data_IF_196448280998
#
_entry.id   IF_196448280998
#
_cell.length_a   1.000
_cell.length_b   1.000
_cell.length_c   1.000
_cell.angle_alpha   90.00
_cell.angle_beta   90.00
_cell.angle_gamma   90.00
#
_symmetry.space_group_name_H-M   'P 1'
#
loop_
_entity.id
_entity.type
_entity.pdbx_description
1 polymer ?
#
# COMPACT_ATOMS: atom_id res chain seq x y z
N UNK A 1 10.14 -3.22 -6.84
CA UNK A 1 9.95 -3.16 -5.20
C UNK A 1 9.02 -2.27 -5.70
N UNK A 2 7.83 -2.04 -4.48
CA UNK A 2 6.49 -1.60 -3.86
C UNK A 2 7.17 -0.04 -2.50
N UNK A 3 6.08 0.53 -2.84
CA UNK A 3 6.55 1.58 -2.14
C UNK A 3 4.67 1.66 -2.03
N UNK A 4 4.36 2.44 -0.65
CA UNK A 4 3.40 2.24 0.07
C UNK A 4 3.27 4.10 0.89
N UNK A 5 2.83 4.75 0.40
CA UNK A 5 2.77 5.89 0.78
C UNK A 5 1.79 6.65 0.91
N UNK A 6 1.29 7.98 1.51
CA UNK A 6 -0.03 8.84 1.34
C UNK A 6 0.88 10.13 2.50
N UNK A 7 -0.14 10.70 2.48
CA UNK A 7 -0.23 12.32 3.28
C UNK A 7 -1.33 12.68 4.28
N UNK A 8 -1.99 10.66 4.20
CA UNK A 8 -2.98 11.04 5.61
C UNK A 8 -2.63 9.47 6.19
N UNK A 9 -2.88 9.40 7.47
CA UNK A 9 -2.89 8.59 8.70
C UNK A 9 -4.26 7.63 8.65
N UNK A 10 -3.96 6.42 9.03
CA UNK A 10 -5.67 5.54 8.50
C UNK A 10 -6.07 5.19 7.45
N UNK A 11 -5.28 5.28 6.58
CA UNK A 11 -6.35 4.69 4.95
C UNK A 11 -5.88 3.79 4.57
N UNK A 12 -4.90 2.97 5.34
CA UNK A 12 -5.16 1.40 5.37
C UNK A 12 -3.93 0.74 4.52
N UNK A 13 -2.99 1.69 4.64
CA UNK A 13 -1.73 1.60 4.03
C UNK A 13 -1.28 -0.10 4.24
N UNK A 14 -0.48 -0.12 5.67
CA UNK A 14 -0.22 -1.27 6.55
C UNK A 14 -0.78 -2.61 6.14
N UNK A 15 -2.23 -2.44 6.21
CA UNK A 15 -3.36 -3.71 5.70
C UNK A 15 -2.78 -3.74 4.35
N UNK A 16 -3.00 -3.11 3.64
CA UNK A 16 -2.60 -3.17 2.33
C UNK A 16 -1.55 -3.96 1.94
N UNK A 17 -0.49 -3.48 2.16
CA UNK A 17 1.22 -4.01 2.43
C UNK A 17 1.58 -5.57 2.63
N UNK A 18 0.48 -5.59 4.00
CA UNK A 18 0.24 -7.33 4.31
C UNK A 18 -0.55 -7.92 3.33
N UNK A 19 -1.28 -7.52 2.83
CA UNK A 19 -2.49 -7.86 1.86
C UNK A 19 -2.10 -8.57 0.68
N UNK A 20 -1.28 -7.05 0.08
CA UNK A 20 -0.22 -7.36 -1.18
C UNK A 20 0.78 -8.65 -0.76
N UNK A 21 1.36 -8.35 -0.22
CA UNK A 21 2.77 -8.93 0.36
C UNK A 21 2.04 -10.89 0.61
N UNK A 22 1.26 -10.90 1.46
CA UNK A 22 -0.03 -12.47 1.37
C UNK A 22 -0.45 -12.55 -0.09
N UNK A 23 -0.75 -12.24 -0.99
CA UNK A 23 -0.67 -12.46 -2.29
C UNK A 23 0.11 -12.81 -3.20
N UNK A 24 1.35 -12.07 -3.03
CA UNK A 24 2.17 -12.44 -4.11
C UNK A 24 3.28 -13.54 -3.95
N UNK A 25 3.22 -13.79 -2.40
CA UNK A 25 3.63 -14.94 -1.75
C UNK A 25 2.42 -15.88 -1.94
N UNK A 26 1.49 -16.26 -2.15
CA UNK A 26 0.59 -17.20 -2.43
C UNK A 26 0.79 -17.90 -4.22
N UNK A 27 1.58 -16.37 -4.87
CA UNK A 27 1.80 -16.73 -6.24
C UNK A 27 3.46 -17.58 -6.28
N UNK A 28 4.13 -17.88 -5.03
CA UNK A 28 5.01 -18.22 -4.97
C UNK A 28 6.48 -17.28 -4.86
N UNK A 29 6.17 -16.23 -4.62
CA UNK A 29 6.99 -14.97 -4.80
C UNK A 29 8.04 -15.15 -3.72
N UNK A 30 9.38 -14.44 -3.46
CA UNK A 30 9.43 -14.43 -2.26
C UNK A 30 9.77 -13.28 -2.00
N UNK A 31 8.93 -12.87 -1.09
CA UNK A 31 8.38 -11.01 -0.37
C UNK A 31 8.78 -10.78 0.72
N UNK A 32 9.69 -9.48 1.32
CA UNK A 32 9.86 -8.79 2.41
C UNK A 32 8.98 -7.52 1.91
N UNK A 33 8.29 -7.69 3.65
CA UNK A 33 7.84 -5.73 3.98
C UNK A 33 8.93 -5.29 5.10
N UNK A 34 9.20 -4.06 4.70
CA UNK A 34 10.12 -3.42 4.96
C UNK A 34 9.24 -2.30 6.07
N UNK A 35 9.04 -2.42 7.19
CA UNK A 35 8.08 -1.01 8.15
C UNK A 35 9.27 0.43 8.33
N UNK A 36 8.77 0.91 7.73
CA UNK A 36 9.06 2.54 7.73
C UNK A 36 8.33 3.87 8.22
N UNK A 37 7.62 2.86 8.71
CA UNK A 37 6.82 4.21 9.67
C UNK A 37 7.40 3.86 11.58
N UNK A 38 7.10 4.94 11.79
CA UNK A 38 7.55 5.44 13.46
C UNK A 38 6.44 4.25 14.37
N UNK A 39 5.23 4.29 13.76
CA UNK A 39 3.99 3.65 14.61
C UNK A 39 4.45 1.90 14.87
N UNK A 40 5.39 1.61 13.46
CA UNK A 40 5.31 -0.07 13.93
C UNK A 40 4.36 -1.07 13.22
N UNK A 41 3.85 -0.43 12.97
CA UNK A 41 2.13 -1.22 12.98
C UNK A 41 2.27 -2.80 12.27
N UNK A 42 3.17 -2.66 11.07
CA UNK A 42 3.39 -4.35 10.28
C UNK A 42 4.46 -4.78 10.85
N UNK A 43 5.63 -4.36 12.00
CA UNK A 43 6.27 -5.04 12.71
C UNK A 43 5.37 -5.64 14.06
N UNK A 44 4.68 -4.89 14.61
CA UNK A 44 3.48 -5.15 15.24
C UNK A 44 2.87 -6.34 15.00
N UNK A 45 2.12 -6.16 14.03
CA UNK A 45 1.22 -7.44 13.42
C UNK A 45 1.94 -8.56 13.20
N UNK A 46 3.45 -8.84 12.84
CA UNK A 46 4.29 -9.90 12.29
C UNK A 46 4.66 -10.09 13.94
N UNK A 47 5.02 -9.48 14.86
CA UNK A 47 5.47 -10.24 16.31
C UNK A 47 4.04 -11.04 17.01
N UNK A 48 3.07 -10.97 16.52
CA UNK A 48 1.58 -10.81 17.25
C UNK A 48 0.99 -12.39 16.49
N UNK A 49 1.73 -12.22 14.49
CA UNK A 49 1.70 -13.77 14.00
C UNK A 49 1.66 -14.66 14.73
N UNK A 50 0.08 -15.76 14.41
CA UNK A 50 0.54 -17.34 14.76
C UNK A 50 1.45 -17.66 14.34
N UNK A 51 2.37 -18.96 15.21
CA UNK A 51 3.46 -19.67 14.93
C UNK A 51 2.81 -21.04 13.64
N UNK A 52 1.67 -21.02 13.19
CA UNK A 52 1.35 -21.71 12.59
C UNK A 52 0.68 -21.88 11.21
N UNK A 53 1.25 -20.25 11.09
CA UNK A 53 0.52 -19.65 10.22
C UNK A 53 1.90 -19.54 9.24
N UNK A 54 2.20 -19.00 7.46
CA UNK A 54 3.41 -18.89 6.87
C UNK A 54 3.71 -17.88 7.01
N UNK A 55 4.98 -17.17 7.46
CA UNK A 55 5.35 -15.62 7.85
C UNK A 55 6.15 -15.51 6.38
N UNK A 56 5.18 -14.12 6.94
CA UNK A 56 5.90 -12.85 6.20
C UNK A 56 7.09 -12.51 6.17
N UNK A 57 8.28 -11.97 5.89
CA UNK A 57 9.31 -11.48 6.20
C UNK A 57 9.09 -10.04 6.58
N UNK A 58 9.28 -9.46 8.25
CA UNK A 58 9.35 -7.84 8.36
C UNK A 58 10.30 -7.44 8.65
N UNK A 59 10.90 -6.33 8.27
CA UNK A 59 11.83 -5.70 9.10
C UNK A 59 11.94 -3.89 9.44
N UNK A 60 12.24 -3.77 10.54
CA UNK A 60 11.91 -2.04 10.55
C UNK A 60 13.00 -1.45 10.10
N UNK A 61 12.83 -0.03 9.46
CA UNK A 61 13.74 1.06 8.62
C UNK A 61 13.31 2.21 9.09
N UNK A 62 14.27 3.60 9.53
CA UNK A 62 13.74 5.08 9.54
C UNK A 62 14.88 5.46 8.81
N UNK A 63 15.06 6.52 8.35
CA UNK A 63 15.33 7.84 8.14
C UNK A 63 15.77 7.46 6.36
N UNK A 64 16.76 7.17 5.67
CA UNK A 64 16.89 7.11 4.14
C UNK A 64 17.30 5.48 4.13
N UNK A 65 16.03 4.70 3.33
CA UNK A 65 15.70 3.37 3.51
C UNK A 65 16.36 3.01 1.98
N UNK A 66 16.38 3.73 1.46
CA UNK A 66 17.05 4.08 -0.02
C UNK A 66 17.98 2.43 -0.30
N UNK A 67 19.37 2.67 0.43
CA UNK A 67 20.31 1.35 0.43
C UNK A 67 19.91 0.20 1.28
N UNK A 68 18.65 -0.03 1.83
CA UNK A 68 18.64 -1.06 2.41
C UNK A 68 17.17 -2.21 1.61
N UNK A 69 16.50 -0.82 0.71
CA UNK A 69 15.66 -1.61 -0.02
C UNK A 69 16.62 -2.24 -1.44
N UNK A 70 17.38 -1.50 -1.63
CA UNK A 70 18.47 -2.05 -2.86
C UNK A 70 18.59 -3.14 -2.51
N UNK A 71 19.42 -3.49 -0.67
CA UNK A 71 19.71 -4.81 -0.71
C UNK A 71 18.77 -5.88 -0.44
N UNK A 72 17.56 -5.55 -0.22
CA UNK A 72 16.76 -6.76 0.12
C UNK A 72 16.26 -7.04 -1.06
N UNK A 73 16.30 -6.51 -2.34
CA UNK A 73 15.76 -6.58 -4.17
C UNK A 73 16.92 -7.68 -4.51
N UNK A 74 18.01 -7.98 -3.96
CA UNK A 74 19.06 -8.89 -4.21
C UNK A 74 18.82 -10.96 -3.30
N UNK A 75 17.82 -10.39 -2.71
CA UNK A 75 17.06 -12.09 -2.09
C UNK A 75 15.77 -11.94 -2.10
N UNK A 76 14.92 -10.89 -2.38
CA UNK A 76 13.63 -11.06 -2.53
C UNK A 76 13.05 -10.59 -3.71
N UNK A 77 11.70 -11.49 -4.52
CA UNK A 77 11.72 -11.14 -5.83
C UNK A 77 10.57 -9.87 -5.52
N UNK A 78 10.14 -9.52 -4.58
CA UNK A 78 8.83 -7.90 -4.28
C UNK A 78 9.40 -7.79 -2.84
N UNK A 79 9.69 -6.59 -2.97
CA UNK A 79 10.43 -5.49 -1.78
C UNK A 79 9.06 -4.28 -1.23
N UNK A 80 7.82 -4.45 -0.40
CA UNK A 80 7.06 -3.66 -0.50
C UNK A 80 7.69 -2.70 1.14
N UNK A 81 7.92 -1.46 1.01
CA UNK A 81 7.79 -0.61 2.36
C UNK A 81 6.67 0.38 2.28
N UNK A 82 6.20 0.14 3.41
CA UNK A 82 5.06 0.84 4.00
C UNK A 82 5.74 1.88 4.91
N UNK A 83 5.30 3.38 4.44
CA UNK A 83 5.77 4.21 4.62
C UNK A 83 4.80 5.05 5.60
N UNK A 84 5.04 5.97 6.23
CA UNK A 84 3.93 6.64 7.42
C UNK A 84 3.52 7.66 6.50
N UNK A 85 1.91 8.35 7.24
CA UNK A 85 1.11 8.78 6.66
C UNK A 85 0.94 10.10 6.39
N UNK A 86 2.36 10.47 6.14
CA UNK A 86 2.79 11.66 6.01
C UNK A 86 4.15 11.87 4.82
N UNK A 87 4.69 13.26 4.42
CA UNK A 87 5.77 13.41 4.04
C UNK A 87 6.62 13.35 4.84
N UNK A 88 7.46 11.80 4.62
CA UNK A 88 8.68 11.44 5.59
C UNK A 88 9.77 11.02 4.74
N UNK A 89 11.13 11.24 5.43
CA UNK A 89 12.47 11.04 5.03
C UNK A 89 12.18 9.74 4.01
N UNK A 90 11.84 8.62 4.96
CA UNK A 90 11.13 7.29 4.38
C UNK A 90 10.70 7.35 2.89
N UNK A 91 9.54 7.74 2.77
CA UNK A 91 8.74 7.84 1.89
C UNK A 91 9.55 8.43 0.69
N UNK A 92 10.27 9.50 0.56
CA UNK A 92 10.93 10.48 -0.27
C UNK A 92 12.31 9.67 -0.96
N UNK A 93 13.03 8.76 0.22
CA UNK A 93 13.82 7.70 -0.32
C UNK A 93 13.86 6.48 -0.67
N UNK A 94 12.41 5.77 -0.44
CA UNK A 94 11.89 4.91 -0.56
C UNK A 94 11.65 5.22 -2.29
N UNK A 95 11.11 6.38 -2.65
CA UNK A 95 10.28 6.60 -4.00
C UNK A 95 11.85 6.39 -4.96
N UNK A 96 12.88 6.98 -4.76
CA UNK A 96 13.70 6.46 -5.44
C UNK A 96 14.49 5.41 -5.66
N UNK A 97 13.79 4.42 -5.33
CA UNK A 97 14.03 3.03 -5.56
C UNK A 97 13.24 2.71 -5.69
N UNK A 98 11.70 2.61 -5.72
CA UNK A 98 10.83 2.28 -6.18
C UNK A 98 10.46 1.94 -7.78
N UNK A 99 9.50 0.63 -7.67
CA UNK A 99 9.48 0.57 -9.49
C UNK A 99 7.98 0.96 -9.18
N UNK A 100 7.23 1.27 -8.48
CA UNK A 100 5.59 1.46 -8.08
C UNK A 100 5.62 1.85 -6.66
N UNK A 101 4.68 2.90 -7.17
CA UNK A 101 4.30 3.45 -5.61
C UNK A 101 2.64 3.84 -5.84
N UNK A 102 1.90 3.39 -4.21
CA UNK A 102 0.96 3.26 -4.59
C UNK A 102 0.68 3.95 -3.17
N UNK A 103 -1.34 4.87 -3.92
CA UNK A 103 -0.76 5.93 -2.58
C UNK A 103 -2.38 5.58 -2.53
N UNK A 104 -2.73 5.16 -1.78
CA UNK A 104 -4.04 4.34 -1.01
C UNK A 104 -4.92 6.08 0.19
N UNK A 105 -6.10 5.77 -0.48
CA UNK A 105 -6.86 6.95 0.26
C UNK A 105 -8.40 6.80 0.04
N UNK A 106 -9.10 7.34 1.40
CA UNK A 106 -10.65 7.20 1.00
C UNK A 106 -11.45 8.29 0.08
N UNK A 107 -12.45 7.77 -0.33
CA UNK A 107 -13.22 8.71 -1.30
C UNK A 107 -14.09 9.80 -0.38
N UNK A 108 -13.10 10.34 0.60
CA UNK A 108 -13.36 11.60 1.51
C UNK A 108 -12.94 13.03 0.80
N UNK A 109 -13.53 13.97 1.26
CA UNK A 109 -12.88 15.27 1.09
C UNK A 109 -11.60 15.84 1.28
N UNK A 110 -11.44 15.15 2.98
CA UNK A 110 -10.33 15.66 3.03
C UNK A 110 -9.09 14.87 3.13
N UNK A 111 -9.16 13.33 2.36
CA UNK A 111 -8.19 12.82 1.85
C UNK A 111 -8.24 13.14 0.49
N UNK A 112 -8.98 13.88 -0.68
CA UNK A 112 -9.13 14.38 -2.05
C UNK A 112 -8.45 15.75 -1.70
N UNK A 113 -7.92 16.33 -0.56
CA UNK A 113 -7.48 17.55 -0.31
C UNK A 113 -6.17 17.54 0.20
N UNK A 114 -5.68 16.37 0.10
CA UNK A 114 -4.06 16.17 0.37
C UNK A 114 -3.43 15.81 -0.78
N UNK A 115 -4.46 15.20 -2.23
CA UNK A 115 -3.66 14.82 -3.46
C UNK A 115 -2.91 15.49 -4.41
N UNK A 116 -3.17 16.67 -4.35
CA UNK A 116 -1.79 17.78 -5.09
C UNK A 116 -0.78 17.81 -4.23
N UNK A 117 -0.67 17.72 -2.81
CA UNK A 117 0.79 17.38 -2.04
C UNK A 117 1.44 16.13 -2.42
N UNK A 118 1.01 15.02 -2.85
CA UNK A 118 0.94 13.31 -2.75
C UNK A 118 1.56 14.07 -4.55
N UNK A 119 0.84 13.99 -5.08
CA UNK A 119 1.35 14.67 -6.31
C UNK A 119 2.64 15.06 -6.88
N UNK A 120 2.70 15.89 -6.16
CA UNK A 120 4.33 17.01 -5.82
C UNK A 120 5.09 16.11 -5.43
N UNK A 121 4.96 15.44 -3.90
CA UNK A 121 6.11 14.85 -3.56
C UNK A 121 6.53 13.73 -4.65
N UNK A 122 5.61 13.13 -5.43
CA UNK A 122 6.04 12.02 -6.69
C UNK A 122 6.18 12.63 -7.58
N UNK A 123 6.08 13.66 -8.25
CA UNK A 123 6.25 14.57 -9.31
C UNK A 123 7.99 14.59 -9.02
N UNK A 124 8.41 15.05 -7.67
CA UNK A 124 9.75 15.80 -7.25
C UNK A 124 11.02 14.14 -6.88
N UNK A 125 10.20 12.83 -7.28
CA UNK A 125 11.02 11.59 -7.08
C UNK A 125 11.19 11.36 -8.47
N UNK A 126 10.51 11.78 -9.28
CA UNK A 126 10.87 11.82 -10.51
C UNK A 126 12.02 12.13 -11.12
N UNK A 127 12.60 12.91 -10.70
CA UNK A 127 13.74 14.12 -11.21
C UNK A 127 14.57 12.98 -10.82
N UNK A 128 14.54 11.93 -9.83
CA UNK A 128 15.76 10.75 -9.36
C UNK A 128 15.28 9.48 -9.83
N UNK A 129 14.09 9.30 -10.15
CA UNK A 129 13.64 7.71 -10.65
C UNK A 129 12.82 7.93 -11.79
N UNK A 130 13.54 8.23 -12.83
CA UNK A 130 11.87 8.26 -13.92
C UNK A 130 11.08 7.45 -14.68
N UNK A 131 11.71 5.89 -13.86
CA UNK A 131 10.28 5.16 -13.98
C UNK A 131 9.74 4.74 -13.42
N UNK A 132 9.69 5.17 -12.21
CA UNK A 132 8.37 4.81 -10.87
C UNK A 132 7.44 4.94 -11.31
N UNK A 133 6.50 3.81 -11.45
CA UNK A 133 4.81 4.28 -11.56
C UNK A 133 4.22 4.54 -10.43
N UNK A 134 3.40 5.81 -10.54
CA UNK A 134 2.68 6.47 -9.24
C UNK A 134 1.06 6.05 -9.45
N UNK A 135 0.47 5.50 -8.69
CA UNK A 135 -0.97 4.90 -8.59
C UNK A 135 -1.49 5.66 -7.46
N UNK A 136 -2.95 5.83 -7.83
CA UNK A 136 -3.61 6.77 -6.44
C UNK A 136 -5.14 5.61 -6.42
N UNK A 137 -5.14 5.00 -5.08
CA UNK A 137 -5.80 3.53 -5.10
C UNK A 137 -6.90 4.18 -4.19
N UNK A 138 -8.26 3.97 -4.65
CA UNK A 138 -9.66 4.32 -3.56
C UNK A 138 -9.85 3.25 -2.73
N UNK A 139 -9.26 3.16 -1.62
CA UNK A 139 -9.30 2.07 -0.41
C UNK A 139 -10.66 2.46 0.79
N UNK A 140 -10.66 1.54 1.57
CA UNK A 140 -11.80 2.04 2.51
C UNK A 140 -13.25 2.26 1.56
N UNK A 141 -13.47 2.20 0.49
CA UNK A 141 -14.85 2.50 -0.22
C UNK A 141 -15.93 2.22 0.11
N UNK A 142 -17.13 2.91 0.15
CA UNK A 142 -18.29 1.79 0.53
C UNK A 142 -18.83 0.83 0.08
N UNK A 143 -19.43 -0.40 0.43
CA UNK A 143 -19.72 -1.89 -0.02
C UNK A 143 -20.91 -1.68 -1.07
N UNK A 144 -21.74 -0.58 -0.85
CA UNK A 144 -23.14 -0.30 -1.13
C UNK A 144 -22.94 0.57 -2.22
N UNK A 145 -23.34 -0.15 -3.42
CA UNK A 145 -23.66 0.31 -4.97
C UNK A 145 -23.81 1.47 -4.84
N UNK A 146 -24.74 1.65 -4.23
CA UNK A 146 -25.87 3.57 -4.08
C UNK A 146 -25.29 4.05 -3.52
N UNK A 147 -23.99 4.39 -2.97
CA UNK A 147 -22.79 5.23 -2.75
C UNK A 147 -21.92 5.50 -3.12
N UNK A 148 -22.50 6.83 -4.13
CA UNK A 148 -21.48 6.98 -5.37
C UNK A 148 -20.44 8.11 -4.73
N UNK A 149 -20.24 8.10 -3.71
CA UNK A 149 -18.73 8.69 -2.91
C UNK A 149 -17.63 8.37 -3.99
N UNK A 150 -17.27 7.24 -4.02
CA UNK A 150 -16.52 6.30 -4.65
C UNK A 150 -15.78 6.88 -6.11
N UNK A 151 -17.07 6.90 -6.56
CA UNK A 151 -17.35 7.33 -8.37
C UNK A 151 -16.86 8.88 -8.36
N UNK A 152 -17.58 9.67 -7.35
CA UNK A 152 -17.29 11.28 -7.04
C UNK A 152 -15.83 11.21 -6.75
N UNK A 153 -15.44 11.02 -6.30
CA UNK A 153 -13.58 10.64 -5.69
C UNK A 153 -12.55 10.60 -6.94
N UNK A 154 -13.59 9.44 -7.54
CA UNK A 154 -12.61 9.02 -8.83
C UNK A 154 -12.59 10.51 -9.87
N UNK A 155 -14.12 10.87 -10.48
CA UNK A 155 -13.84 12.06 -11.45
C UNK A 155 -12.84 12.99 -10.76
N UNK A 156 -13.21 13.22 -9.46
CA UNK A 156 -12.20 14.68 -9.23
C UNK A 156 -10.50 14.40 -9.24
N UNK A 157 -10.24 12.81 -8.85
CA UNK A 157 -9.07 12.08 -9.42
C UNK A 157 -8.55 12.15 -10.45
N UNK A 158 -9.01 12.19 -11.43
CA UNK A 158 -8.50 12.80 -13.45
C UNK A 158 -8.12 13.83 -13.18
N UNK A 159 -8.34 14.83 -12.66
CA UNK A 159 -7.44 16.17 -12.47
C UNK A 159 -5.72 16.62 -12.13
N UNK A 160 -5.62 14.91 -11.92
CA UNK A 160 -4.18 14.90 -11.15
C UNK A 160 -3.52 13.91 -12.26
N UNK A 161 -3.24 13.86 -13.31
CA UNK A 161 -2.78 12.80 -14.44
C UNK A 161 -1.27 12.61 -13.95
N UNK A 162 -0.39 13.10 -12.93
CA UNK A 162 0.96 12.81 -12.46
C UNK A 162 0.78 11.61 -12.20
N UNK A 163 -0.33 11.06 -11.40
CA UNK A 163 -0.45 9.40 -11.28
C UNK A 163 -1.61 8.70 -11.63
N UNK A 164 -1.28 7.55 -12.30
CA UNK A 164 -2.62 6.59 -12.50
C UNK A 164 -3.59 6.39 -11.40
N UNK A 165 -4.68 6.79 -11.64
CA UNK A 165 -5.97 6.11 -10.97
C UNK A 165 -6.31 5.09 -11.50
N UNK A 166 -6.11 3.76 -10.37
CA UNK A 166 -6.53 2.47 -10.18
C UNK A 166 -7.88 2.19 -10.42
N UNK A 167 -8.17 1.75 -11.08
CA UNK A 167 -9.67 0.81 -11.45
C UNK A 167 -10.05 0.04 -10.17
N UNK A 168 -9.56 -0.81 -9.83
CA UNK A 168 -9.41 -1.54 -8.81
C UNK A 168 -9.42 -0.67 -7.63
N UNK A 169 -10.53 -1.20 -6.88
CA UNK A 169 -10.66 -0.33 -5.44
C UNK A 169 -11.11 -1.97 -3.75
N UNK A 170 -10.89 -1.09 -2.93
CA UNK A 170 -10.37 -2.16 -2.07
C UNK A 170 -11.78 -1.53 -0.86
N UNK A 171 -13.12 -2.30 -0.93
CA UNK A 171 -13.96 -2.04 -0.18
C UNK A 171 -13.73 -1.50 1.43
N UNK A 172 -14.06 -1.00 1.96
CA UNK A 172 -13.99 -1.07 3.94
C UNK A 172 -15.33 -2.47 4.19
N UNK A 173 -14.66 -3.53 4.55
CA UNK A 173 -14.65 -4.45 4.68
C UNK A 173 -14.23 -4.48 6.12
N UNK A 174 -15.07 -5.52 6.75
CA UNK A 174 -14.98 -5.52 8.20
C UNK A 174 -14.17 -6.76 8.35
N UNK A 175 -13.80 -7.80 7.21
CA UNK A 175 -12.94 -8.63 7.42
C UNK A 175 -11.19 -8.21 7.49
N UNK A 176 -11.54 -7.35 6.44
CA UNK A 176 -9.69 -6.76 6.64
C UNK A 176 -9.62 -6.23 8.37
N UNK A 177 -9.98 -5.76 8.93
CA UNK A 177 -10.07 -5.05 10.51
C UNK A 177 -9.89 -6.56 11.55
N UNK A 178 -11.10 -7.63 11.46
CA UNK A 178 -10.94 -8.80 11.92
C UNK A 178 -9.62 -9.53 11.65
N UNK A 179 -9.50 -9.54 10.65
CA UNK A 179 -7.81 -10.31 10.48
C UNK A 179 -6.65 -9.55 10.90
N UNK A 180 -6.84 -8.15 10.51
CA UNK A 180 -5.75 -7.45 11.17
C UNK A 180 -5.47 -7.62 13.06
N UNK A 181 -6.83 -7.59 13.56
CA UNK A 181 -6.78 -7.89 15.37
C UNK A 181 -6.66 -9.07 15.60
N UNK A 182 -6.54 -10.00 14.62
CA UNK A 182 -6.12 -11.52 14.53
C UNK A 182 -4.47 -11.74 13.75
N UNK A 183 -4.09 -10.61 13.58
CA UNK A 183 -2.59 -10.44 12.98
C UNK A 183 -2.60 -12.10 12.08
N UNK A 184 -3.49 -12.08 11.20
CA UNK A 184 -3.98 -12.75 10.15
C UNK A 184 -3.62 -11.43 8.68
N UNK A 185 -3.73 -12.78 7.46
CA UNK A 185 -3.88 -11.49 6.08
C UNK A 185 -5.42 -12.17 5.60
N UNK A 186 -5.65 -11.15 4.75
CA UNK A 186 -6.97 -11.28 4.27
C UNK A 186 -7.03 -12.97 3.54
N UNK A 187 -5.75 -12.97 3.13
CA UNK A 187 -6.26 -14.32 2.43
C UNK A 187 -6.13 -15.92 3.33
N UNK A 188 -6.19 -15.30 4.47
CA UNK A 188 -6.51 -16.73 5.66
C UNK A 188 -7.81 -16.29 6.31
N UNK A 189 -8.71 -15.30 5.53
CA UNK A 189 -10.54 -15.51 5.84
C UNK A 189 -11.01 -15.91 4.99
N UNK A 190 -12.95 -16.49 5.65
CA UNK A 190 -13.24 -16.27 4.53
C UNK A 190 -14.20 -15.62 3.65
N UNK A 191 -13.47 -14.67 3.23
CA UNK A 191 -14.11 -13.04 2.63
C UNK A 191 -13.52 -12.91 1.30
N UNK A 192 -14.01 -13.77 0.06
CA UNK A 192 -13.48 -14.17 -0.78
C UNK A 192 -13.95 -12.54 -1.60
N UNK A 193 -14.61 -11.87 -1.62
CA UNK A 193 -14.71 -10.73 -2.25
C UNK A 193 -13.64 -9.75 -1.74
N UNK A 194 -13.06 -9.51 -0.76
CA UNK A 194 -11.84 -8.85 -0.14
C UNK A 194 -10.77 -9.69 -0.46
N UNK A 195 -10.76 -10.69 -0.96
CA UNK A 195 -9.63 -11.14 -1.41
C UNK A 195 -9.32 -11.15 -3.32
N UNK A 196 -10.36 -11.18 -3.60
CA UNK A 196 -10.61 -10.48 -5.10
C UNK A 196 -10.29 -9.18 -5.26
N UNK A 197 -10.94 -8.34 -4.42
CA UNK A 197 -10.09 -6.91 -4.73
C UNK A 197 -8.52 -6.38 -4.54
N UNK A 198 -8.30 -7.55 -3.29
CA UNK A 198 -6.48 -7.32 -3.23
C UNK A 198 -5.95 -7.97 -4.93
N UNK A 199 -6.17 -9.18 -5.18
CA UNK A 199 -5.88 -9.91 -6.08
C UNK A 199 -6.07 -9.04 -7.81
N UNK A 200 -7.41 -8.27 -8.05
CA UNK A 200 -7.49 -7.17 -8.79
C UNK A 200 -6.68 -5.94 -8.89
N UNK A 201 -6.43 -5.47 -7.83
CA UNK A 201 -5.82 -4.45 -7.26
C UNK A 201 -3.78 -4.78 -7.82
N UNK A 202 -3.69 -5.86 -6.99
CA UNK A 202 -2.33 -6.25 -7.52
C UNK A 202 -2.01 -6.93 -9.28
N UNK A 203 -3.03 -7.33 -9.50
CA UNK A 203 -2.96 -7.63 -11.70
C UNK A 203 -2.37 -6.41 -12.17
N UNK A 204 -3.16 -5.58 -11.86
CA UNK A 204 -3.95 -4.16 -11.97
C UNK A 204 -2.15 -3.07 -12.02
N UNK A 205 -1.59 -3.37 -11.08
CA UNK A 205 -0.95 -1.83 -10.36
C UNK A 205 0.97 -2.46 -10.62
N UNK A 206 1.03 -3.93 -10.24
CA UNK A 206 2.26 -4.20 -10.10
C UNK A 206 2.55 -5.65 -10.73
N UNK A 207 1.57 -6.49 -11.54
CA UNK A 207 1.75 -7.79 -12.15
C UNK A 207 1.58 -7.51 -13.69
#
# INVERSE_FOLDING_TARGET
MIVLGSQKGGVGKSTLAVSIAAYLMSLGNRVIIVDADDQKSVLTWYNNRPEDLPHIPVTGATGNIKAMLKEHEKSYDFVIADCAGRDSAEMRSGLMAADVFISPLRPSQMDLDVVPHTCSVFTAAKDFNEDVQGYLVLNMTPTNMFVNEANQAAEVLKDYPEMHLANSRVCDRKAHRDAWAESLTIFETQNDKAQQEIEALVKEVIL
#
